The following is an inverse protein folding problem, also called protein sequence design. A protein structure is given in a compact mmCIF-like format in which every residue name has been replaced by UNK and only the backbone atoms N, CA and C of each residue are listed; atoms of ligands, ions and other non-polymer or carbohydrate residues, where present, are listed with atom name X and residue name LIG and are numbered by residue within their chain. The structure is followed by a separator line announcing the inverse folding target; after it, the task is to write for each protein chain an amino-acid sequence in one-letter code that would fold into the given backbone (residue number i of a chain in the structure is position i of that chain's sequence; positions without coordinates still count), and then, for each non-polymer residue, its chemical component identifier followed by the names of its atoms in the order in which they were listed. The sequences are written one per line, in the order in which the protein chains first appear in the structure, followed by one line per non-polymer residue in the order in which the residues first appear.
data_IF_098874056227
#
_entry.id   IF_098874056227
#
_cell.length_a   1.000
_cell.length_b   1.000
_cell.length_c   1.000
_cell.angle_alpha   90.00
_cell.angle_beta   90.00
_cell.angle_gamma   90.00
#
_symmetry.space_group_name_H-M   'P 1'
#
loop_
_entity.id
_entity.type
_entity.pdbx_description
1 polymer ?
#
# COMPACT_ATOMS: atom_id res chain seq x y z
N UNK A 1 28.90 -1.15 -5.60
CA UNK A 1 28.82 -2.19 -7.31
C UNK A 1 30.76 -2.26 -7.83
N UNK A 2 31.08 -0.99 -8.04
CA UNK A 2 32.34 -1.53 -8.70
C UNK A 2 33.34 -2.46 -7.81
N UNK A 3 33.27 -2.10 -6.42
CA UNK A 3 33.79 -3.07 -5.25
C UNK A 3 33.45 -4.55 -5.26
N UNK A 4 32.83 -5.31 -5.91
CA UNK A 4 31.90 -5.89 -5.86
C UNK A 4 32.20 -6.89 -7.18
N UNK A 5 32.46 -5.59 -8.32
CA UNK A 5 32.96 -6.92 -9.62
C UNK A 5 31.80 -7.16 -10.25
N UNK A 6 30.92 -6.69 -9.92
CA UNK A 6 29.52 -7.39 -10.87
C UNK A 6 28.82 -5.75 -11.64
N UNK A 7 28.59 -6.35 -12.76
CA UNK A 7 27.70 -5.02 -14.04
C UNK A 7 26.37 -5.37 -14.16
N UNK A 8 25.27 -4.18 -14.06
CA UNK A 8 24.36 -4.22 -13.86
C UNK A 8 23.15 -4.74 -14.98
N UNK A 9 24.38 -4.98 -16.24
CA UNK A 9 23.61 -6.23 -17.39
C UNK A 9 23.61 -7.66 -16.92
N UNK A 10 24.71 -8.19 -15.86
CA UNK A 10 24.15 -9.49 -15.25
C UNK A 10 22.99 -9.67 -14.11
N UNK A 11 22.10 -8.63 -13.97
CA UNK A 11 21.43 -8.56 -13.06
C UNK A 11 20.20 -8.99 -13.62
N UNK A 12 20.08 -10.47 -13.96
CA UNK A 12 18.67 -10.77 -14.30
C UNK A 12 17.07 -10.30 -13.63
N UNK A 13 16.93 -10.31 -12.43
CA UNK A 13 15.78 -9.80 -11.30
C UNK A 13 16.21 -8.75 -10.83
N UNK A 14 14.93 -7.75 -10.52
CA UNK A 14 15.11 -6.99 -9.82
C UNK A 14 13.94 -6.59 -8.66
N UNK A 15 14.11 -7.59 -7.42
CA UNK A 15 12.32 -8.02 -6.78
C UNK A 15 12.29 -6.53 -6.40
N UNK A 16 11.16 -6.12 -6.51
CA UNK A 16 10.32 -4.77 -5.97
C UNK A 16 9.10 -4.78 -5.33
N UNK A 17 9.62 -5.11 -3.44
CA UNK A 17 8.68 -4.73 -2.72
C UNK A 17 7.48 -4.18 -2.48
N UNK A 18 8.11 -3.26 -3.19
CA UNK A 18 6.99 -1.66 -3.43
C UNK A 18 7.85 -0.76 -4.52
N UNK A 19 6.89 0.02 -4.55
CA UNK A 19 7.28 1.00 -5.25
C UNK A 19 7.35 2.66 -4.66
N UNK A 20 8.45 3.01 -4.52
CA UNK A 20 8.03 4.32 -4.18
C UNK A 20 9.58 4.83 -4.68
N UNK A 21 10.07 6.51 -4.77
CA UNK A 21 10.46 6.49 -5.26
C UNK A 21 12.42 6.63 -4.43
N UNK A 22 12.51 6.61 -3.05
CA UNK A 22 13.68 5.79 -2.58
C UNK A 22 14.11 5.04 -2.96
N UNK A 23 12.91 4.12 -3.21
CA UNK A 23 13.52 2.41 -3.88
C UNK A 23 13.61 2.79 -5.34
N UNK A 24 12.63 3.39 -6.49
CA UNK A 24 13.20 3.24 -7.86
C UNK A 24 13.76 4.26 -8.10
N UNK A 25 14.52 5.41 -7.96
CA UNK A 25 15.57 6.30 -8.52
C UNK A 25 16.68 5.67 -9.12
N UNK A 26 17.21 4.55 -8.70
CA UNK A 26 18.28 3.74 -9.21
C UNK A 26 17.80 2.56 -10.32
N UNK A 27 16.62 2.35 -10.80
CA UNK A 27 16.02 1.51 -11.93
C UNK A 27 16.33 1.69 -12.75
N UNK A 28 16.49 3.51 -13.09
CA UNK A 28 16.54 4.22 -14.50
C UNK A 28 17.95 5.30 -14.51
N UNK A 29 18.67 5.30 -15.28
CA UNK A 29 19.49 6.57 -15.69
C UNK A 29 19.40 7.25 -16.78
N UNK A 30 19.66 8.47 -16.61
CA UNK A 30 19.67 9.31 -18.00
C UNK A 30 20.82 9.07 -18.57
N UNK A 31 20.96 8.55 -19.67
CA UNK A 31 21.67 8.23 -20.79
C UNK A 31 21.40 9.26 -21.71
N UNK A 32 22.30 10.35 -22.60
CA UNK A 32 22.23 11.08 -23.48
C UNK A 32 20.79 11.24 -23.70
N UNK A 33 20.24 12.53 -22.47
CA UNK A 33 18.77 12.38 -22.37
C UNK A 33 17.99 11.70 -22.46
N UNK A 34 17.92 10.44 -22.57
CA UNK A 34 16.85 9.31 -22.24
C UNK A 34 16.85 8.85 -21.22
N UNK A 35 15.56 8.37 -20.65
CA UNK A 35 15.73 7.33 -19.54
C UNK A 35 15.60 6.42 -19.78
N UNK A 36 17.00 5.29 -19.19
CA UNK A 36 17.20 3.82 -19.95
C UNK A 36 17.15 2.97 -18.49
N UNK A 37 16.71 1.97 -18.65
CA UNK A 37 16.93 0.94 -17.27
C UNK A 37 17.89 0.71 -16.67
N UNK A 38 18.55 0.93 -15.62
CA UNK A 38 19.93 0.60 -14.96
C UNK A 38 20.23 -0.39 -15.19
N UNK A 39 19.07 -1.26 -15.25
CA UNK A 39 19.59 -3.49 -14.82
C UNK A 39 18.36 -4.12 -16.16
N UNK A 40 18.96 -3.37 -17.58
CA UNK A 40 18.11 -3.53 -18.96
C UNK A 40 17.95 -5.10 -19.17
N UNK A 41 18.11 -6.33 -18.23
CA UNK A 41 18.19 -7.68 -18.27
C UNK A 41 16.89 -7.76 -17.57
N UNK A 42 16.61 -7.33 -15.95
CA UNK A 42 15.73 -7.48 -15.04
C UNK A 42 14.65 -7.56 -15.44
N UNK A 43 13.77 -8.68 -14.58
CA UNK A 43 12.43 -8.56 -14.46
C UNK A 43 12.05 -8.32 -13.56
N UNK A 44 11.37 -7.15 -13.39
CA UNK A 44 10.37 -6.75 -12.17
C UNK A 44 9.58 -7.29 -11.75
N UNK A 45 9.23 -7.70 -10.48
CA UNK A 45 7.74 -8.66 -10.18
C UNK A 45 7.27 -7.89 -8.53
N UNK A 46 6.10 -7.51 -8.54
CA UNK A 46 5.69 -7.07 -7.13
C UNK A 46 4.37 -8.16 -7.13
N UNK A 47 4.83 -9.57 -6.62
CA UNK A 47 3.71 -10.63 -6.62
C UNK A 47 2.60 -10.25 -5.55
N UNK A 48 2.95 -9.33 -3.96
CA UNK A 48 2.40 -9.44 -2.83
C UNK A 48 1.41 -8.50 -3.16
N UNK A 49 1.54 -7.08 -3.87
CA UNK A 49 0.41 -6.42 -4.49
C UNK A 49 -0.44 -7.14 -6.05
N UNK A 50 0.16 -7.50 -6.55
CA UNK A 50 -0.77 -8.43 -7.65
C UNK A 50 -1.65 -9.46 -7.16
N UNK A 51 -1.14 -10.02 -6.26
CA UNK A 51 -2.28 -10.75 -5.13
C UNK A 51 -3.31 -10.15 -4.57
N UNK A 52 -2.85 -9.31 -3.76
CA UNK A 52 -3.81 -8.26 -3.23
C UNK A 52 -4.74 -7.80 -4.21
N UNK A 53 -4.38 -7.23 -5.13
CA UNK A 53 -4.99 -6.62 -5.93
C UNK A 53 -6.00 -7.61 -6.94
N UNK A 54 -6.11 -8.60 -6.94
CA UNK A 54 -6.51 -9.82 -8.22
C UNK A 54 -7.82 -10.24 -6.59
N UNK A 55 -7.16 -10.01 -5.52
CA UNK A 55 -8.09 -10.71 -4.32
C UNK A 55 -9.05 -9.33 -3.74
N UNK A 56 -8.77 -7.90 -3.78
CA UNK A 56 -10.17 -7.15 -3.98
C UNK A 56 -10.74 -6.80 -5.09
N UNK A 57 -10.14 -7.37 -6.47
CA UNK A 57 -10.77 -7.00 -7.49
C UNK A 57 -12.05 -8.40 -7.38
N UNK A 58 -11.51 -9.05 -6.93
CA UNK A 58 -12.62 -10.49 -6.75
C UNK A 58 -13.81 -9.81 -6.23
N UNK A 59 -13.17 -9.31 -4.46
CA UNK A 59 -14.10 -8.44 -3.37
C UNK A 59 -14.95 -7.57 -3.79
N UNK A 60 -14.75 -7.08 -4.97
CA UNK A 60 -15.20 -5.96 -5.31
C UNK A 60 -16.03 -6.29 -6.11
N UNK A 61 -16.11 -7.17 -7.54
CA UNK A 61 -17.03 -7.65 -8.03
C UNK A 61 -18.36 -8.48 -7.24
N UNK A 62 -17.78 -9.26 -6.27
CA UNK A 62 -19.00 -10.19 -5.34
C UNK A 62 -19.78 -9.09 -4.76
N UNK A 63 -19.21 -7.95 -4.37
CA UNK A 63 -19.78 -6.74 -3.34
C UNK A 63 -20.59 -5.73 -4.29
N UNK A 64 -20.19 -5.57 -5.46
CA UNK A 64 -21.02 -4.88 -6.37
C UNK A 64 -22.16 -6.04 -6.71
N UNK A 65 -22.29 -7.00 -7.26
CA UNK A 65 -23.71 -7.61 -7.76
C UNK A 65 -24.00 -7.79 -6.31
N UNK A 66 -24.06 -8.20 -5.02
CA UNK A 66 -24.46 -8.30 -3.56
C UNK A 66 -25.21 -6.90 -3.97
N UNK A 67 -24.46 -5.65 -3.82
CA UNK A 67 -25.07 -4.28 -3.69
C UNK A 67 -26.20 -4.18 -5.05
N UNK A 68 -26.16 -4.78 -6.31
CA UNK A 68 -26.96 -4.77 -7.43
C UNK A 68 -28.19 -5.22 -6.96
N UNK A 69 -28.46 -6.33 -6.21
CA UNK A 69 -29.66 -7.43 -5.69
C UNK A 69 -30.35 -6.85 -4.78
N UNK A 70 -29.84 -5.84 -3.62
CA UNK A 70 -30.44 -5.15 -2.51
C UNK A 70 -31.11 -3.63 -3.64
N UNK A 71 -32.64 -3.65 -2.69
CA UNK A 71 -33.07 -2.63 -2.88
C UNK A 71 -32.42 -1.29 -2.68
N UNK A 72 -33.41 0.33 -3.86
CA UNK A 72 -32.40 1.18 -3.30
C UNK A 72 -32.25 1.75 -1.68
N UNK A 73 -33.62 1.64 -1.38
CA UNK A 73 -33.66 2.04 0.04
C UNK A 73 -32.67 1.51 0.97
N UNK A 74 -32.46 0.28 1.06
CA UNK A 74 -31.33 -0.73 1.63
C UNK A 74 -30.16 -0.45 1.48
N UNK A 75 -29.33 -0.32 -0.12
CA UNK A 75 -28.29 0.19 -0.63
C UNK A 75 -28.18 1.45 0.20
N UNK A 76 -28.59 2.43 -0.27
CA UNK A 76 -28.15 4.09 0.70
C UNK A 76 -28.37 4.14 2.44
N UNK A 77 -28.40 2.65 2.44
CA UNK A 77 -28.21 2.60 4.52
C UNK A 77 -27.03 1.79 4.58
N UNK A 78 -26.84 0.77 4.31
CA UNK A 78 -25.74 0.08 4.41
C UNK A 78 -24.14 0.71 3.57
N UNK A 79 -24.40 1.73 2.46
CA UNK A 79 -23.10 2.13 2.17
C UNK A 79 -22.42 3.17 2.98
N UNK A 80 -23.00 4.22 3.50
CA UNK A 80 -22.43 5.00 4.57
C UNK A 80 -21.78 4.24 5.78
N UNK A 81 -22.71 3.18 5.92
CA UNK A 81 -22.00 2.07 7.14
C UNK A 81 -21.10 1.31 6.70
N UNK A 82 -21.00 0.65 5.32
CA UNK A 82 -19.56 -0.08 5.23
C UNK A 82 -18.37 0.94 5.32
N UNK A 83 -18.68 2.18 4.81
CA UNK A 83 -17.55 2.96 4.26
C UNK A 83 -17.00 3.64 6.04
N UNK A 84 -17.77 4.20 6.47
CA UNK A 84 -17.92 4.17 8.03
C UNK A 84 -16.89 3.05 9.09
N UNK A 85 -17.81 2.04 9.13
CA UNK A 85 -17.13 0.80 9.16
C UNK A 85 -15.10 0.75 8.80
N UNK A 86 -15.13 0.40 7.44
CA UNK A 86 -13.67 -0.04 6.75
C UNK A 86 -12.71 1.93 7.23
N UNK A 87 -13.46 2.99 7.43
CA UNK A 87 -12.52 3.71 7.82
C UNK A 87 -12.25 3.58 9.89
N UNK A 88 -13.26 3.40 10.19
CA UNK A 88 -12.82 3.02 11.45
C UNK A 88 -11.80 1.97 11.45
N UNK A 89 -12.10 0.64 11.31
CA UNK A 89 -11.28 -0.40 10.96
C UNK A 89 -9.75 0.22 10.56
N UNK A 90 -9.35 0.82 9.89
CA UNK A 90 -8.66 1.25 9.53
C UNK A 90 -7.79 2.41 9.72
N UNK A 91 -8.69 3.22 11.02
CA UNK A 91 -8.11 4.07 11.94
C UNK A 91 -7.52 3.28 13.66
N UNK A 92 -8.72 1.98 13.66
CA UNK A 92 -8.10 1.05 14.96
C UNK A 92 -6.23 0.58 14.56
N UNK A 93 -6.33 0.02 13.07
CA UNK A 93 -5.28 -0.68 12.58
C UNK A 93 -3.64 -0.11 12.96
N UNK A 94 -4.27 1.26 12.89
CA UNK A 94 -3.32 2.51 13.10
C UNK A 94 -2.61 2.43 14.77
N UNK A 95 -2.88 1.69 15.50
CA UNK A 95 -2.54 1.31 16.81
C UNK A 95 -2.18 -0.09 16.69
N UNK A 96 -2.10 -0.58 16.03
CA UNK A 96 -1.92 -2.22 16.43
C UNK A 96 -0.60 -2.67 16.29
N UNK A 97 -0.10 -3.36 16.77
CA UNK A 97 0.89 -3.98 17.20
C UNK A 97 1.68 -4.11 16.13
N UNK A 98 0.92 -5.07 15.18
CA UNK A 98 0.95 -5.35 13.79
C UNK A 98 1.75 -4.55 13.01
N UNK A 99 1.15 -3.11 13.02
CA UNK A 99 1.18 -1.92 11.79
C UNK A 99 2.84 -1.66 12.33
N UNK A 100 3.01 -1.58 13.51
CA UNK A 100 4.30 -1.01 14.42
C UNK A 100 5.40 -1.82 13.70
N UNK A 101 4.94 -3.08 13.70
CA UNK A 101 6.18 -4.10 13.21
C UNK A 101 5.94 -4.11 11.90
N UNK A 102 5.60 -4.40 11.19
CA UNK A 102 5.26 -3.65 9.61
C UNK A 102 6.42 -2.92 9.37
N UNK A 103 5.95 -1.81 9.92
CA UNK A 103 6.63 -0.58 9.51
C UNK A 103 8.06 0.15 9.98
N UNK A 104 8.47 -0.67 11.15
CA UNK A 104 10.13 -0.76 11.77
C UNK A 104 10.89 -1.60 10.61
N UNK A 105 10.37 -2.45 10.17
CA UNK A 105 11.26 -3.42 9.15
C UNK A 105 10.90 -2.54 7.83
N UNK A 106 9.71 -1.96 7.68
CA UNK A 106 9.85 -0.66 6.18
C UNK A 106 10.71 0.02 6.21
N UNK A 107 11.42 1.03 7.54
CA UNK A 107 11.96 2.11 7.77
C UNK A 107 13.72 1.23 7.95
N UNK A 108 13.58 -0.08 8.17
CA UNK A 108 15.22 0.00 8.23
C UNK A 108 15.69 -1.39 6.62
N UNK A 109 15.60 -0.72 6.00
CA UNK A 109 15.68 -1.71 4.41
C UNK A 109 16.76 -2.67 5.00
N UNK A 110 18.05 -1.90 5.22
CA UNK A 110 19.50 -2.66 5.43
C UNK A 110 19.20 -3.36 6.66
N UNK A 111 18.95 -3.68 7.67
CA UNK A 111 18.47 -4.31 8.43
C UNK A 111 17.86 -5.62 8.13
N UNK A 112 17.04 -5.65 7.38
CA UNK A 112 16.20 -6.38 6.93
C UNK A 112 16.91 -7.13 5.91
N UNK A 113 17.50 -6.42 4.91
CA UNK A 113 18.67 -7.22 4.75
C UNK A 113 20.00 -8.31 5.43
N UNK A 114 20.78 -7.39 5.56
CA UNK A 114 21.39 -7.94 6.82
C UNK A 114 20.66 -9.40 7.76
N UNK A 115 19.69 -9.25 8.39
CA UNK A 115 18.87 -10.50 8.73
C UNK A 115 18.26 -11.21 8.18
N UNK A 116 17.95 -11.13 6.87
CA UNK A 116 16.73 -12.10 6.16
C UNK A 116 18.33 -12.27 4.82
N UNK A 117 19.53 -12.13 4.38
CA UNK A 117 20.01 -12.47 3.24
C UNK A 117 19.98 -13.78 3.60
N UNK A 118 19.68 -14.26 2.27
CA UNK A 118 19.62 -15.43 0.98
C UNK A 118 20.23 -15.82 0.01
N UNK A 119 21.33 -16.42 -0.23
CA UNK A 119 21.80 -16.66 -1.56
C UNK A 119 20.97 -17.55 -2.13
N UNK A 120 21.05 -17.35 -3.72
CA UNK A 120 20.07 -18.06 -4.78
C UNK A 120 18.80 -17.66 -5.07
N UNK A 121 18.76 -17.71 -5.96
CA UNK A 121 16.86 -17.44 -6.86
C UNK A 121 15.60 -17.72 -5.78
N UNK A 122 15.27 -18.70 -5.02
CA UNK A 122 14.83 -19.32 -3.83
C UNK A 122 14.76 -18.47 -2.30
N UNK A 123 16.25 -18.12 -2.24
CA UNK A 123 16.42 -16.72 -1.22
C UNK A 123 15.61 -15.81 -1.46
N UNK A 124 16.12 -15.09 -2.71
CA UNK A 124 15.97 -13.66 -3.52
C UNK A 124 14.39 -13.89 -3.38
N UNK A 125 13.67 -14.49 -3.66
CA UNK A 125 12.28 -14.80 -3.97
C UNK A 125 11.73 -15.20 -2.46
N UNK A 126 11.97 -15.79 -1.66
CA UNK A 126 11.86 -15.45 -0.16
C UNK A 126 11.80 -14.41 0.61
N UNK A 127 12.96 -13.37 0.27
CA UNK A 127 13.63 -12.33 1.40
C UNK A 127 12.46 -11.27 0.31
N UNK A 128 12.09 -11.33 -0.73
CA UNK A 128 11.08 -10.26 -1.38
C UNK A 128 9.52 -10.39 -1.22
N UNK A 129 9.24 -12.16 -1.01
CA UNK A 129 8.02 -12.24 -0.24
C UNK A 129 7.65 -11.91 1.21
N UNK A 130 8.66 -12.12 1.81
CA UNK A 130 8.73 -11.41 3.04
C UNK A 130 8.76 -9.91 3.02
N UNK A 131 9.36 -9.04 2.77
CA UNK A 131 8.88 -7.61 2.72
C UNK A 131 8.19 -7.12 1.62
N UNK A 132 7.39 -8.20 0.63
CA UNK A 132 6.46 -7.80 0.39
C UNK A 132 5.21 -7.79 1.29
N UNK A 133 5.06 -8.33 2.54
CA UNK A 133 3.68 -9.08 3.33
C UNK A 133 4.47 -7.93 4.60
N UNK A 134 5.29 -7.12 4.99
CA UNK A 134 5.53 -6.60 5.47
C UNK A 134 5.76 -4.79 4.86
N UNK A 135 5.39 -4.75 3.74
CA UNK A 135 5.16 -3.50 3.09
C UNK A 135 3.43 -3.27 2.87
N UNK A 136 2.78 -4.62 2.55
CA UNK A 136 1.59 -4.62 2.77
C UNK A 136 1.01 -4.38 4.12
N UNK A 137 1.40 -5.09 4.52
CA UNK A 137 0.95 -4.87 6.60
C UNK A 137 0.81 -3.39 6.41
N UNK A 138 1.76 -2.83 6.47
CA UNK A 138 2.28 -1.15 7.02
C UNK A 138 0.97 -0.35 6.33
N UNK A 139 0.74 -0.68 5.08
CA UNK A 139 -0.62 0.28 4.72
C UNK A 139 -1.97 -0.01 3.96
N UNK A 140 -1.93 -1.55 3.92
CA UNK A 140 -2.88 -2.60 3.39
C UNK A 140 -4.36 -1.57 3.76
N UNK A 141 -4.81 -1.34 5.13
CA UNK A 141 -5.89 -0.75 5.46
C UNK A 141 -6.05 0.67 5.09
N UNK A 142 -5.13 1.39 4.74
CA UNK A 142 -5.40 3.13 4.21
C UNK A 142 -6.33 2.87 2.69
N UNK A 143 -5.32 1.72 1.88
CA UNK A 143 -5.60 1.21 0.90
C UNK A 143 -7.22 1.02 0.64
N UNK A 144 -7.98 -0.11 1.75
CA UNK A 144 -9.20 -0.73 1.75
C UNK A 144 -9.84 0.69 2.01
N UNK A 145 -9.71 1.57 2.43
CA UNK A 145 -10.42 2.88 2.66
C UNK A 145 -10.96 3.25 0.97
N UNK A 146 -9.99 3.26 0.32
CA UNK A 146 -9.91 4.01 -0.44
C UNK A 146 -10.80 3.31 -1.84
N UNK A 147 -10.30 2.24 -1.57
CA UNK A 147 -11.90 0.90 -2.30
C UNK A 147 -13.34 1.45 -2.03
N UNK A 148 -13.45 1.16 -0.61
CA UNK A 148 -14.76 1.66 0.11
C UNK A 148 -15.40 2.83 0.16
N UNK A 149 -14.35 3.89 -0.24
CA UNK A 149 -14.93 5.16 -0.69
C UNK A 149 -15.28 4.81 -2.49
N UNK A 150 -14.76 4.43 -3.61
CA UNK A 150 -14.85 4.32 -4.80
C UNK A 150 -14.08 5.27 -5.19
N UNK A 151 -13.48 6.35 -4.70
CA UNK A 151 -12.73 7.27 -4.95
C UNK A 151 -11.20 6.95 -6.04
N UNK A 152 -11.35 6.12 -6.82
CA UNK A 152 -9.76 5.50 -7.46
C UNK A 152 -9.67 7.15 -7.78
N UNK A 153 -9.61 8.06 -7.84
CA UNK A 153 -8.93 9.32 -8.47
C UNK A 153 -7.63 10.03 -8.22
N UNK A 154 -6.71 10.11 -9.15
CA UNK A 154 -5.42 10.56 -9.15
C UNK A 154 -5.39 11.11 -7.78
N UNK A 155 -6.27 12.40 -7.81
CA UNK A 155 -5.89 13.08 -5.85
C UNK A 155 -6.32 12.48 -4.76
N UNK A 156 -6.60 11.38 -4.77
CA UNK A 156 -6.70 10.79 -3.73
C UNK A 156 -5.50 9.65 -3.63
N UNK A 157 -5.18 9.22 -5.08
CA UNK A 157 -4.04 8.28 -4.62
C UNK A 157 -2.60 9.09 -4.30
N UNK A 158 -2.50 10.31 -4.82
CA UNK A 158 -1.34 11.43 -4.51
C UNK A 158 -1.53 11.37 -3.00
N UNK A 159 -2.78 11.60 -2.50
CA UNK A 159 -2.89 11.91 -0.94
C UNK A 159 -2.11 10.73 -0.26
N UNK A 160 -2.48 9.90 -0.43
CA UNK A 160 -2.95 8.61 0.22
C UNK A 160 -1.17 8.11 0.27
N UNK A 161 -0.52 8.33 -0.88
CA UNK A 161 1.33 8.16 -1.33
C UNK A 161 1.37 9.33 -0.09
N UNK A 162 1.16 10.61 -0.03
CA UNK A 162 2.37 11.15 0.48
C UNK A 162 1.78 10.63 2.23
N UNK A 163 0.56 10.56 2.68
CA UNK A 163 0.30 9.89 3.73
C UNK A 163 1.22 9.09 3.85
N UNK A 164 1.19 7.74 3.31
CA UNK A 164 1.80 6.65 3.81
C UNK A 164 3.78 6.74 3.47
N UNK A 165 3.74 7.53 2.66
CA UNK A 165 5.26 8.51 2.44
C UNK A 165 5.78 9.19 3.86
N UNK A 166 4.57 9.94 4.52
CA UNK A 166 5.32 10.81 5.57
C UNK A 166 5.30 9.40 6.63
N UNK A 167 4.48 8.65 6.65
CA UNK A 167 4.48 7.70 7.86
C UNK A 167 5.94 6.82 7.48
N UNK A 168 6.06 6.86 6.38
CA UNK A 168 7.64 5.92 6.43
C UNK A 168 8.98 6.56 6.89
N UNK A 169 9.30 7.77 6.31
CA UNK A 169 10.22 8.53 6.39
C UNK A 169 10.01 9.57 7.67
N UNK A 170 9.32 9.91 8.66
CA UNK A 170 9.24 10.92 10.15
C UNK A 170 9.63 9.66 11.36
N UNK A 171 10.89 10.25 11.66
CA UNK A 171 11.90 9.87 12.65
C UNK A 171 10.54 9.10 14.19
N UNK A 172 9.55 10.39 14.26
CA UNK A 172 8.48 10.37 14.99
C UNK A 172 7.13 9.86 14.49
N UNK A 173 7.10 9.23 14.02
CA UNK A 173 5.99 8.39 13.41
C UNK A 173 4.94 7.84 13.90
N UNK A 174 4.96 7.38 15.28
CA UNK A 174 4.06 7.21 16.29
C UNK A 174 3.12 8.42 16.81
N UNK A 175 3.50 9.50 17.02
CA UNK A 175 2.42 10.55 16.55
C UNK A 175 1.65 11.12 15.43
N UNK A 176 2.08 11.04 14.08
CA UNK A 176 1.45 11.24 13.16
C UNK A 176 0.51 10.01 12.68
N UNK A 177 1.11 8.13 13.01
CA UNK A 177 -0.11 7.38 13.24
C UNK A 177 -1.19 7.52 14.39
N UNK A 178 -0.72 7.89 15.61
CA UNK A 178 -1.55 7.79 16.34
C UNK A 178 -2.60 9.50 15.99
N UNK A 179 -2.68 10.38 15.36
CA UNK A 179 -3.20 11.44 14.91
C UNK A 179 -4.39 10.92 13.53
N UNK A 180 -3.34 10.30 12.73
CA UNK A 180 -4.18 9.86 11.58
C UNK A 180 -5.31 8.53 12.39
N UNK A 181 -4.58 7.46 12.94
CA UNK A 181 -5.68 6.97 13.24
C UNK A 181 -6.77 7.47 14.58
N UNK A 182 -6.37 8.71 15.07
CA UNK A 182 -8.19 9.68 15.78
C UNK A 182 -8.74 9.73 14.52
N UNK A 183 -7.96 10.37 13.42
CA UNK A 183 -8.81 11.32 12.35
C UNK A 183 -10.00 10.01 11.56
N UNK A 184 -9.09 9.35 11.59
CA UNK A 184 -10.27 7.82 10.57
C UNK A 184 -11.05 7.29 11.45
N UNK A 185 -10.72 7.20 12.54
CA UNK A 185 -11.93 6.63 13.77
C UNK A 185 -12.94 7.84 13.95
N UNK A 186 -12.42 8.93 14.12
CA UNK A 186 -13.70 10.06 14.13
C UNK A 186 -14.46 10.13 12.72
N UNK A 187 -14.01 10.56 11.57
CA UNK A 187 -14.36 10.38 10.30
C UNK A 187 -15.20 8.91 10.19
N UNK A 188 -14.84 7.94 10.24
CA UNK A 188 -15.78 6.65 10.35
C UNK A 188 -17.11 6.38 11.12
N UNK A 189 -17.02 7.46 12.23
CA UNK A 189 -18.24 7.43 12.77
C UNK A 189 -18.88 8.69 12.49
N UNK A 190 -18.64 10.31 11.63
CA UNK A 190 -19.52 10.66 11.33
C UNK A 190 -19.93 9.87 10.18
N UNK A 191 -19.38 9.68 9.47
CA UNK A 191 -19.83 8.89 8.03
C UNK A 191 -20.98 7.82 8.53
N UNK A 192 -20.45 6.94 9.80
CA UNK A 192 -21.69 5.96 9.91
C UNK A 192 -23.26 6.73 10.09
N UNK A 193 -23.05 8.00 10.75
CA UNK A 193 -24.13 8.34 11.96
C UNK A 193 -24.63 9.10 10.74
N UNK A 194 -24.83 9.12 8.92
CA UNK A 194 -24.78 9.50 7.93
C UNK A 194 -25.13 11.28 8.21
N UNK A 195 -23.93 11.74 9.17
CA UNK A 195 -23.68 13.40 9.54
C UNK A 195 -23.47 13.79 8.03
N UNK A 196 -22.77 13.48 7.30
CA UNK A 196 -22.29 14.16 6.06
C UNK A 196 -22.54 13.17 4.43
N UNK A 197 -23.01 14.43 4.20
CA UNK A 197 -23.81 14.11 2.37
C UNK A 197 -22.44 14.13 1.45
N UNK A 198 -21.96 12.72 1.21
CA UNK A 198 -21.01 12.48 0.21
C UNK A 198 -21.28 12.80 -1.17
N UNK A 199 -20.92 13.99 -1.48
CA UNK A 199 -20.83 14.90 -2.98
C UNK A 199 -20.85 13.61 -3.99
N UNK A 200 -19.99 12.43 -3.87
CA UNK A 200 -19.55 11.67 -4.95
C UNK A 200 -20.40 10.02 -5.04
N UNK A 201 -21.45 10.12 -3.64
CA UNK A 201 -21.87 8.79 -3.56
C UNK A 201 -23.58 9.13 -4.07
N UNK A 202 -23.92 10.14 -4.13
CA UNK A 202 -25.59 10.59 -4.34
C UNK A 202 -25.62 10.73 -6.17
N UNK A 203 -25.32 9.63 -6.39
CA UNK A 203 -25.31 9.86 -8.15
C UNK A 203 -26.52 7.91 -8.41
#
# INVERSE_FOLDING_TARGET
MATAGVVPEQIDYVLRAHLHADHCSWNTRLVEGRWVPTFANARYVILVWAAAGLLVYVLVQFGSELAASLDPPQRSKWAPLALGATLGIAGLYQFTSLKHICLSHCRSPFAFVAQYWRDGRAGALEMRLRHGVYCFGCCWALFAVLVAAGVMSVAWMLLLTLVVFVEKLQPHGRRFESALGIALVGLGIVVSLGATEMPWMSG
#
